data_IF_307510908170
#
_entry.id   IF_307510908170
#
_cell.length_a   1.000
_cell.length_b   1.000
_cell.length_c   1.000
_cell.angle_alpha   90.00
_cell.angle_beta   90.00
_cell.angle_gamma   90.00
#
_symmetry.space_group_name_H-M   'P 1'
#
loop_
_entity.id
_entity.type
_entity.pdbx_description
1 polymer ?
#
# COMPACT_ATOMS: atom_id res chain seq x y z
N UNK A 1 -2.72 7.92 -10.26
CA UNK A 1 -1.40 7.63 -9.79
C UNK A 1 -1.12 8.25 -8.27
N UNK A 2 -0.11 7.44 -7.47
CA UNK A 2 0.33 7.76 -6.43
C UNK A 2 1.25 8.21 -5.97
N UNK A 3 2.30 8.30 -6.82
CA UNK A 3 3.52 9.15 -6.98
C UNK A 3 3.79 10.72 -6.54
N UNK A 4 3.07 11.15 -6.70
CA UNK A 4 2.45 13.30 -6.53
C UNK A 4 2.82 13.23 -5.30
N UNK A 5 1.76 12.48 -4.38
CA UNK A 5 1.81 12.73 -2.96
C UNK A 5 2.56 12.00 -2.39
N UNK A 6 2.95 10.75 -2.68
CA UNK A 6 3.97 10.26 -1.90
C UNK A 6 5.25 10.96 -1.87
N UNK A 7 5.48 11.58 -2.88
CA UNK A 7 6.70 12.75 -2.93
C UNK A 7 6.46 13.78 -2.18
N UNK A 8 5.34 14.41 -2.43
CA UNK A 8 5.27 15.53 -1.78
C UNK A 8 5.58 15.33 0.00
N UNK A 9 4.66 14.45 0.18
CA UNK A 9 4.45 13.66 1.80
C UNK A 9 6.42 13.65 1.86
N UNK A 10 7.03 12.83 1.17
CA UNK A 10 8.52 12.87 1.40
C UNK A 10 9.08 14.11 1.72
N UNK A 11 8.30 15.30 1.30
CA UNK A 11 9.02 16.54 1.32
C UNK A 11 9.17 16.83 2.78
N UNK A 12 7.52 16.83 2.85
CA UNK A 12 7.47 17.38 4.39
C UNK A 12 7.92 16.47 5.72
N UNK A 13 8.01 15.02 5.63
CA UNK A 13 8.58 14.68 6.46
C UNK A 13 10.03 14.77 6.65
N UNK A 14 10.54 14.58 5.42
CA UNK A 14 12.05 14.06 5.29
C UNK A 14 13.01 15.52 4.94
N UNK A 15 12.61 16.94 4.22
CA UNK A 15 13.31 17.77 3.76
C UNK A 15 12.97 17.47 2.41
N UNK A 16 13.21 16.19 1.59
CA UNK A 16 13.81 15.72 0.33
C UNK A 16 12.90 14.83 -0.27
N UNK A 17 11.94 14.47 -1.19
CA UNK A 17 11.74 13.81 -2.13
C UNK A 17 11.94 12.66 -2.31
N UNK A 18 11.16 11.41 -2.99
CA UNK A 18 11.65 10.14 -3.56
C UNK A 18 11.79 10.30 -4.88
N UNK A 19 12.81 10.23 -5.28
CA UNK A 19 12.91 9.98 -6.61
C UNK A 19 12.03 9.06 -7.70
N UNK A 20 11.62 9.24 -8.66
CA UNK A 20 10.13 8.73 -9.50
C UNK A 20 10.96 6.96 -10.02
N UNK A 21 12.30 7.35 -10.19
CA UNK A 21 13.06 5.68 -10.67
C UNK A 21 12.85 5.16 -9.56
N UNK A 22 13.15 5.16 -8.15
CA UNK A 22 13.02 4.71 -6.99
C UNK A 22 11.71 4.20 -6.71
N UNK A 23 10.82 5.14 -6.67
CA UNK A 23 9.23 4.57 -6.71
C UNK A 23 8.49 3.85 -7.37
N UNK A 24 9.09 4.13 -8.51
CA UNK A 24 8.54 2.75 -9.54
C UNK A 24 9.46 1.45 -9.55
N UNK A 25 10.51 1.40 -8.87
CA UNK A 25 10.75 -0.30 -8.33
C UNK A 25 10.54 -0.28 -6.84
N UNK A 26 9.46 0.42 -6.41
CA UNK A 26 8.84 0.25 -4.99
C UNK A 26 7.78 -0.85 -5.53
N UNK A 27 7.17 -1.16 -6.74
CA UNK A 27 6.31 -2.02 -6.77
C UNK A 27 6.87 -3.48 -7.08
N UNK A 28 7.26 -3.93 -6.08
CA UNK A 28 8.28 -5.06 -5.61
C UNK A 28 7.41 -5.95 -4.19
N UNK A 29 7.76 -7.14 -4.10
CA UNK A 29 7.12 -8.29 -3.35
C UNK A 29 7.62 -7.53 -1.83
N UNK A 30 9.19 -7.50 -2.09
CA UNK A 30 10.02 -6.98 -1.08
C UNK A 30 10.38 -5.71 -0.51
N UNK A 31 9.28 -4.94 -1.06
CA UNK A 31 9.62 -3.71 -1.21
C UNK A 31 8.94 -3.26 0.60
N UNK A 32 8.64 -2.46 1.15
CA UNK A 32 7.59 -1.75 2.00
C UNK A 32 6.64 -1.02 1.66
N UNK A 33 7.08 -0.48 0.62
CA UNK A 33 5.63 0.17 0.13
C UNK A 33 4.74 -0.47 -0.43
N UNK A 34 3.37 -0.44 -0.14
CA UNK A 34 2.14 -1.31 -0.39
C UNK A 34 1.55 -0.60 -1.26
N UNK A 35 2.14 -0.53 -2.54
CA UNK A 35 1.28 0.36 -3.90
C UNK A 35 1.30 -0.76 -4.82
N UNK A 36 0.20 -0.56 -6.26
CA UNK A 36 0.02 -1.65 -6.94
C UNK A 36 -1.46 -1.81 -6.74
N UNK A 37 -1.43 -2.76 -8.11
CA UNK A 37 -2.97 -2.31 -8.17
C UNK A 37 -2.99 -3.80 -6.96
N UNK A 38 -5.33 -3.56 -7.16
CA UNK A 38 -5.44 -4.72 -5.98
C UNK A 38 -5.37 -5.99 -5.89
N UNK A 39 -4.60 -6.51 -6.74
CA UNK A 39 -4.35 -8.54 -7.01
C UNK A 39 -3.20 -8.41 -6.61
N UNK A 40 -1.96 -7.61 -7.17
CA UNK A 40 -0.71 -7.50 -6.56
C UNK A 40 -0.49 -7.45 -5.29
N UNK A 41 -1.15 -6.51 -3.87
CA UNK A 41 -1.66 -6.46 -3.15
C UNK A 41 -1.98 -7.27 -2.17
N UNK A 42 -2.77 -8.21 -2.84
CA UNK A 42 -2.87 -9.20 -2.21
C UNK A 42 -1.88 -10.42 -2.25
N UNK A 43 -1.04 -10.50 -3.21
CA UNK A 43 -0.14 -11.45 -3.64
C UNK A 43 1.25 -11.08 -2.78
N UNK A 44 1.14 -10.09 -2.05
CA UNK A 44 2.74 -9.54 -1.22
C UNK A 44 2.20 -9.31 -0.13
N UNK A 45 1.06 -9.11 0.13
CA UNK A 45 0.33 -9.11 1.47
C UNK A 45 -0.03 -10.72 1.91
N UNK A 46 -0.26 -11.52 1.40
CA UNK A 46 0.00 -12.79 1.41
C UNK A 46 1.43 -13.72 1.62
N UNK A 47 2.57 -12.72 0.91
CA UNK A 47 3.73 -13.03 0.71
C UNK A 47 4.44 -12.82 2.30
N UNK A 48 4.37 -11.26 2.85
CA UNK A 48 4.82 -10.97 3.86
C UNK A 48 4.00 -11.45 4.97
N UNK A 49 3.14 -11.94 4.60
CA UNK A 49 1.99 -12.65 5.87
C UNK A 49 2.68 -14.02 6.11
N UNK A 50 3.34 -15.37 5.44
CA UNK A 50 3.77 -16.09 5.48
C UNK A 50 5.39 -15.89 5.65
N UNK A 51 6.23 -15.15 5.84
CA UNK A 51 7.27 -14.84 6.31
C UNK A 51 7.48 -14.12 7.41
N UNK A 52 6.49 -13.03 7.61
CA UNK A 52 6.63 -12.48 8.92
C UNK A 52 5.78 -13.13 10.09
N UNK A 53 4.73 -13.80 9.51
CA UNK A 53 3.64 -13.99 11.06
C UNK A 53 2.89 -12.73 11.56
N UNK A 54 2.48 -12.17 10.63
CA UNK A 54 1.69 -11.14 11.21
C UNK A 54 0.72 -11.63 11.50
N UNK A 55 -0.55 -11.08 12.23
CA UNK A 55 -1.94 -11.02 12.47
C UNK A 55 -2.73 -10.23 11.95
N UNK A 56 -2.18 -8.85 11.76
CA UNK A 56 -3.19 -7.46 11.60
C UNK A 56 -2.02 -6.80 10.27
N UNK A 57 -2.67 -6.09 9.58
CA UNK A 57 -2.30 -5.10 9.06
C UNK A 57 -2.43 -3.49 9.45
N UNK A 58 -2.14 -2.65 9.16
CA UNK A 58 -2.29 -1.33 9.49
C UNK A 58 -1.67 -0.93 8.12
N UNK A 59 -2.35 0.23 7.18
CA UNK A 59 -1.64 0.49 6.79
C UNK A 59 -1.82 2.54 6.37
N UNK A 60 -1.12 3.06 6.12
CA UNK A 60 -1.14 4.46 6.05
C UNK A 60 -2.18 4.76 4.35
N UNK A 61 -3.36 5.54 4.59
CA UNK A 61 -4.14 5.76 3.02
C UNK A 61 -3.63 7.33 2.38
N UNK A 62 -3.35 8.33 3.24
CA UNK A 62 -2.52 9.81 3.15
C UNK A 62 -1.51 9.77 3.92
N UNK A 63 -1.02 9.83 2.99
CA UNK A 63 0.34 10.76 3.14
C UNK A 63 0.78 12.08 2.93
N UNK A 64 0.18 12.62 1.60
CA UNK A 64 0.82 13.71 1.32
C UNK A 64 -0.15 14.84 0.49
N UNK A 65 -1.91 14.74 0.90
CA UNK A 65 -2.64 15.43 0.80
C UNK A 65 -3.49 14.90 -0.28
N UNK A 66 -3.65 13.13 0.07
CA UNK A 66 -4.08 12.55 -1.04
C UNK A 66 -6.25 12.67 -1.32
N UNK A 67 -6.61 13.41 -2.01
CA UNK A 67 -7.77 14.07 -2.05
C UNK A 67 -8.58 12.69 -1.45
N UNK A 68 -9.83 13.15 -0.92
CA UNK A 68 -10.90 12.49 0.27
C UNK A 68 -11.21 11.46 -1.02
N UNK A 69 -12.32 11.54 -1.72
CA UNK A 69 -12.74 10.75 -2.67
C UNK A 69 -11.56 9.92 -3.15
N UNK A 70 -10.50 10.12 -3.62
CA UNK A 70 -9.65 8.87 -3.94
C UNK A 70 -9.25 7.83 -2.30
N UNK A 71 -9.31 8.80 -1.04
CA UNK A 71 -8.98 7.75 0.05
C UNK A 71 -10.51 6.62 0.29
N UNK A 72 -11.61 7.42 0.05
CA UNK A 72 -12.85 6.46 0.00
C UNK A 72 -12.89 5.27 -1.18
N UNK A 73 -12.47 5.48 -2.47
CA UNK A 73 -12.46 4.37 -3.32
C UNK A 73 -11.26 3.68 -2.59
N UNK A 74 -10.34 3.90 -2.37
CA UNK A 74 -9.17 2.62 -1.82
C UNK A 74 -10.23 2.26 -0.46
N UNK A 75 -10.52 2.36 0.00
CA UNK A 75 -11.62 2.07 1.60
C UNK A 75 -12.37 0.77 1.24
N UNK A 76 -12.84 1.69 -0.25
CA UNK A 76 -13.36 0.81 -1.23
C UNK A 76 -13.38 -0.83 -1.47
N UNK A 77 -12.47 -0.24 -2.11
CA UNK A 77 -11.27 -1.16 -2.92
C UNK A 77 -10.88 -2.60 -1.67
N UNK A 78 -9.97 -1.96 -0.39
CA UNK A 78 -9.73 -2.88 0.54
C UNK A 78 -10.76 -3.44 1.11
N UNK A 79 -11.94 -2.95 1.47
CA UNK A 79 -12.66 -3.61 2.07
C UNK A 79 -13.81 -4.09 1.39
N UNK A 80 -13.79 -4.94 -0.16
CA UNK A 80 -14.93 -5.49 -0.84
C UNK A 80 -13.77 -6.26 -1.35
N UNK A 81 -12.30 -6.37 -1.90
CA UNK A 81 -11.79 -6.96 -2.50
C UNK A 81 -10.53 -7.83 -1.89
N UNK A 82 -9.62 -7.07 -1.06
CA UNK A 82 -8.33 -6.91 -0.46
C UNK A 82 -8.93 -7.59 0.44
N UNK A 83 -9.22 -6.95 1.62
CA UNK A 83 -9.98 -7.81 3.04
C UNK A 83 -9.96 -9.25 3.31
N UNK A 84 -11.35 -9.30 2.01
CA UNK A 84 -12.21 -10.60 2.06
C UNK A 84 -10.99 -11.85 1.34
N UNK A 85 -10.36 -11.50 0.26
CA UNK A 85 -9.31 -12.44 -0.18
C UNK A 85 -8.27 -12.74 0.68
N UNK A 86 -7.74 -11.92 1.23
CA UNK A 86 -7.02 -12.07 2.21
C UNK A 86 -7.31 -13.22 3.42
N UNK A 87 -7.98 -13.22 4.24
CA UNK A 87 -9.07 -13.73 5.31
C UNK A 87 -9.43 -14.91 4.44
N UNK A 88 -9.57 -15.45 3.33
CA UNK A 88 -9.83 -16.49 2.86
C UNK A 88 -8.21 -17.59 2.72
N UNK A 89 -7.49 -16.58 3.00
CA UNK A 89 -5.82 -17.62 3.15
C UNK A 89 -5.28 -17.55 4.07
N UNK A 90 -5.31 -16.32 4.97
CA UNK A 90 -4.86 -16.45 5.71
C UNK A 90 -6.03 -16.83 7.56
N UNK A 91 -7.11 -16.71 7.03
CA UNK A 91 -8.27 -17.69 8.52
C UNK A 91 -7.86 -19.44 8.56
N UNK A 92 -7.09 -19.30 10.18
CA UNK A 92 -7.36 -20.90 10.47
C UNK A 92 -8.67 -21.14 11.09
#
# INVERSE_FOLDING_TARGET
EAFPYFHEGMILTNGSGMPKRTFAQAKHPESILNIGDPDFLIEKLLYQHERLGFQRYIGQLDFGGVPFEKQMEMIDILGSKVAPALRKYTRK
#
